data_IF_246991281973
#
_entry.id   IF_246991281973
#
_cell.length_a   1.000
_cell.length_b   1.000
_cell.length_c   1.000
_cell.angle_alpha   90.00
_cell.angle_beta   90.00
_cell.angle_gamma   90.00
#
_symmetry.space_group_name_H-M   'P 1'
#
loop_
_entity.id
_entity.type
_entity.pdbx_description
1 polymer ?
#
# COMPACT_ATOMS: atom_id res chain seq x y z
N UNK A 1 -24.45 -2.59 -24.23
CA UNK A 1 -23.15 -3.49 -23.89
C UNK A 1 -22.27 -2.90 -23.54
N UNK A 2 -21.29 -1.90 -23.80
CA UNK A 2 -20.30 -1.52 -23.45
C UNK A 2 -20.71 -0.07 -22.46
N UNK A 3 -21.50 0.34 -22.53
CA UNK A 3 -22.25 0.99 -21.53
C UNK A 3 -22.37 0.58 -20.19
N UNK A 4 -22.58 -0.52 -20.44
CA UNK A 4 -23.14 -1.32 -18.64
C UNK A 4 -21.40 -2.00 -18.21
N UNK A 5 -20.83 -1.91 -19.08
CA UNK A 5 -19.15 -2.44 -18.71
C UNK A 5 -18.31 -1.43 -18.19
N UNK A 6 -18.43 -0.15 -18.78
CA UNK A 6 -18.49 1.25 -18.56
C UNK A 6 -18.98 1.64 -16.89
N UNK A 7 -19.96 1.44 -17.08
CA UNK A 7 -20.40 2.01 -15.83
C UNK A 7 -20.57 0.87 -14.46
N UNK A 8 -20.20 -0.72 -14.85
CA UNK A 8 -19.66 -1.14 -14.15
C UNK A 8 -18.36 -1.11 -13.35
N UNK A 9 -17.43 -0.84 -14.25
CA UNK A 9 -15.87 -0.55 -13.85
C UNK A 9 -15.79 0.93 -13.34
N UNK A 10 -16.88 1.96 -13.54
CA UNK A 10 -16.42 3.06 -12.44
C UNK A 10 -17.18 3.01 -11.23
N UNK A 11 -17.85 1.75 -10.83
CA UNK A 11 -18.70 1.46 -9.90
C UNK A 11 -17.31 0.78 -9.13
N UNK A 12 -17.14 0.11 -9.75
CA UNK A 12 -15.72 -0.77 -8.99
C UNK A 12 -14.44 0.04 -8.44
N UNK A 13 -14.04 1.06 -9.41
CA UNK A 13 -13.19 1.76 -9.08
C UNK A 13 -13.25 2.69 -8.16
N UNK A 14 -14.78 3.72 -7.73
CA UNK A 14 -15.20 4.34 -6.81
C UNK A 14 -14.60 3.52 -5.47
N UNK A 15 -15.17 1.93 -5.72
CA UNK A 15 -15.27 1.12 -4.41
C UNK A 15 -13.54 1.12 -3.99
N UNK A 16 -12.77 0.57 -5.00
CA UNK A 16 -11.60 0.69 -4.63
C UNK A 16 -10.79 1.74 -4.09
N UNK A 17 -10.97 2.83 -4.61
CA UNK A 17 -10.64 4.65 -4.10
C UNK A 17 -11.36 4.71 -2.60
N UNK A 18 -12.47 4.57 -2.69
CA UNK A 18 -12.85 4.62 -0.86
C UNK A 18 -12.27 3.03 0.11
N UNK A 19 -12.27 1.97 -0.63
CA UNK A 19 -11.07 1.58 0.10
C UNK A 19 -9.43 2.10 0.22
N UNK A 20 -8.77 2.56 -0.51
CA UNK A 20 -7.78 3.48 -0.31
C UNK A 20 -7.87 4.40 0.67
N UNK A 21 -8.81 5.25 0.66
CA UNK A 21 -8.87 6.19 1.45
C UNK A 21 -9.01 5.89 2.75
N UNK A 22 -8.98 4.32 3.39
CA UNK A 22 -9.53 3.87 4.34
C UNK A 22 -8.32 3.54 4.99
N UNK A 23 -7.70 2.83 4.36
CA UNK A 23 -6.54 2.02 5.33
C UNK A 23 -5.12 1.94 3.69
N UNK A 24 -3.61 1.45 3.98
CA UNK A 24 -2.99 1.22 2.82
C UNK A 24 -3.00 0.15 2.50
N UNK A 25 -3.74 -1.01 3.19
CA UNK A 25 -3.28 -2.23 3.26
C UNK A 25 -5.10 -2.95 3.49
N UNK A 26 -5.95 -3.89 3.35
CA UNK A 26 -6.71 -4.44 3.38
C UNK A 26 -6.57 -6.18 3.33
N UNK A 27 -7.69 -7.23 4.19
CA UNK A 27 -7.70 -8.77 3.95
C UNK A 27 -8.37 -8.65 2.26
N UNK A 28 -8.23 -10.03 2.12
CA UNK A 28 -9.25 -10.49 0.98
C UNK A 28 -10.80 -10.53 1.21
N UNK A 29 -11.21 -10.79 2.24
CA UNK A 29 -12.28 -10.37 2.39
C UNK A 29 -13.26 -9.12 2.08
N UNK A 30 -12.54 -8.04 2.44
CA UNK A 30 -12.59 -6.33 2.17
C UNK A 30 -12.74 -6.19 0.43
N UNK A 31 -11.88 -7.33 -0.65
CA UNK A 31 -11.92 -7.22 -1.79
C UNK A 31 -13.16 -7.99 -2.24
N UNK A 32 -13.63 -9.55 -1.97
CA UNK A 32 -14.50 -10.51 -2.27
C UNK A 32 -16.08 -9.54 -1.60
N UNK A 33 -15.85 -8.33 -1.19
CA UNK A 33 -17.17 -8.17 -0.63
C UNK A 33 -17.92 -7.09 -1.91
N UNK A 34 -16.83 -6.51 -2.86
CA UNK A 34 -17.23 -5.75 -3.93
C UNK A 34 -18.38 -4.72 -4.35
N UNK A 35 -18.71 -4.95 -5.34
CA UNK A 35 -20.30 -3.70 -5.19
C UNK A 35 -21.41 -4.44 -5.54
N UNK A 36 -22.40 -4.01 -5.65
CA UNK A 36 -23.86 -4.26 -5.69
C UNK A 36 -24.32 -3.56 -7.02
N UNK A 37 -24.80 -4.48 -8.19
CA UNK A 37 -25.09 -3.94 -8.91
C UNK A 37 -26.56 -4.54 -9.41
N UNK A 38 -27.49 -4.21 -9.83
CA UNK A 38 -28.87 -4.71 -10.01
C UNK A 38 -29.13 -5.89 -9.10
N UNK A 39 -29.05 -5.45 -7.86
CA UNK A 39 -29.10 -7.02 -6.31
C UNK A 39 -27.81 -7.61 -6.67
N UNK A 40 -27.17 -7.73 -7.63
CA UNK A 40 -26.42 -9.05 -7.94
C UNK A 40 -24.99 -8.49 -6.86
N UNK A 41 -24.47 -9.16 -6.17
CA UNK A 41 -22.93 -8.86 -5.30
C UNK A 41 -22.16 -9.30 -6.84
N UNK A 42 -20.98 -7.90 -7.39
CA UNK A 42 -19.91 -8.49 -8.39
C UNK A 42 -18.73 -8.71 -7.31
N UNK A 43 -18.09 -9.49 -7.10
CA UNK A 43 -16.69 -9.02 -6.18
C UNK A 43 -15.66 -8.46 -7.57
N UNK A 44 -14.62 -7.87 -6.43
CA UNK A 44 -13.52 -7.37 -7.19
C UNK A 44 -12.53 -8.01 -7.64
N UNK A 45 -12.33 -9.27 -7.29
CA UNK A 45 -11.51 -10.10 -7.36
C UNK A 45 -11.78 -12.09 -7.42
N UNK A 46 -10.76 -12.77 -7.44
CA UNK A 46 -11.37 -14.40 -7.74
C UNK A 46 -10.65 -14.93 -6.34
N UNK A 47 -11.14 -15.91 -5.75
CA UNK A 47 -10.85 -16.55 -4.57
C UNK A 47 -9.65 -17.25 -4.90
N UNK A 48 -9.76 -17.87 -5.84
CA UNK A 48 -8.72 -19.07 -6.24
C UNK A 48 -7.42 -18.68 -7.52
N UNK A 49 -7.80 -17.46 -8.46
CA UNK A 49 -7.11 -17.06 -9.51
C UNK A 49 -6.21 -15.67 -9.26
N UNK A 50 -5.49 -15.24 -10.38
CA UNK A 50 -4.76 -14.18 -9.81
C UNK A 50 -5.26 -13.03 -10.82
N UNK A 51 -5.71 -13.41 -11.92
CA UNK A 51 -6.39 -13.08 -12.99
C UNK A 51 -8.09 -13.38 -13.08
N UNK A 52 -9.19 -12.25 -13.63
CA UNK A 52 -10.25 -11.99 -12.61
C UNK A 52 -10.66 -11.20 -13.55
N UNK A 53 -11.93 -11.74 -14.56
CA UNK A 53 -13.05 -11.09 -15.18
C UNK A 53 -14.12 -11.66 -14.33
N UNK A 54 -15.28 -10.43 -14.36
CA UNK A 54 -16.64 -11.08 -13.49
C UNK A 54 -17.95 -11.55 -14.60
N UNK A 55 -18.39 -12.71 -14.07
CA UNK A 55 -19.35 -12.61 -15.51
C UNK A 55 -20.54 -11.66 -16.13
N UNK A 56 -20.76 -10.81 -15.51
CA UNK A 56 -21.48 -9.08 -15.72
C UNK A 56 -20.53 -8.04 -16.89
N UNK A 57 -19.00 -8.57 -16.66
CA UNK A 57 -18.26 -7.62 -18.12
C UNK A 57 -17.47 -8.62 -18.90
N UNK A 58 -17.60 -7.88 -20.17
CA UNK A 58 -16.87 -8.29 -21.20
C UNK A 58 -15.75 -8.75 -21.09
N UNK A 59 -15.18 -7.13 -20.28
CA UNK A 59 -13.58 -7.09 -20.12
C UNK A 59 -12.92 -7.78 -19.21
N UNK A 60 -11.50 -7.89 -19.16
CA UNK A 60 -11.06 -8.31 -17.32
C UNK A 60 -11.57 -7.11 -16.76
N UNK A 61 -11.08 -7.44 -15.24
CA UNK A 61 -11.74 -6.57 -14.16
C UNK A 61 -10.33 -6.22 -13.19
N UNK A 62 -9.83 -7.21 -13.13
CA UNK A 62 -8.68 -7.08 -11.60
C UNK A 62 -7.72 -8.41 -12.51
N UNK A 63 -6.43 -8.15 -11.74
CA UNK A 63 -5.53 -8.84 -11.35
C UNK A 63 -4.92 -8.82 -10.21
N UNK A 64 -4.31 -10.11 -9.43
CA UNK A 64 -3.48 -10.24 -8.21
C UNK A 64 -2.32 -11.15 -8.30
N UNK A 65 -1.57 -10.47 -7.46
CA UNK A 65 -0.24 -10.75 -6.88
C UNK A 65 -0.20 -11.33 -5.26
N UNK A 66 0.06 -12.07 -4.83
CA UNK A 66 0.10 -12.79 -3.42
C UNK A 66 1.51 -13.22 -2.83
N UNK A 67 1.66 -12.44 -1.45
CA UNK A 67 2.50 -13.00 -0.70
C UNK A 67 2.17 -14.43 -0.22
N UNK A 68 3.26 -15.56 -0.24
CA UNK A 68 2.88 -16.76 0.22
C UNK A 68 2.99 -17.02 1.86
N UNK A 69 2.29 -17.46 2.80
CA UNK A 69 3.29 -17.74 4.16
C UNK A 69 4.53 -18.03 4.10
N UNK A 70 4.80 -18.08 5.20
CA UNK A 70 6.28 -18.81 5.14
C UNK A 70 6.23 -20.09 5.22
N UNK A 71 7.26 -20.59 4.24
CA UNK A 71 7.29 -22.56 4.23
C UNK A 71 6.16 -22.74 3.44
N UNK A 72 5.59 -21.64 2.43
CA UNK A 72 4.03 -21.70 1.34
C UNK A 72 5.25 -22.28 -0.02
N UNK A 73 4.95 -23.19 -0.46
CA UNK A 73 5.78 -22.77 -2.24
C UNK A 73 5.57 -21.69 -3.01
N UNK A 74 6.36 -21.47 -3.02
CA UNK A 74 6.60 -20.22 -4.25
C UNK A 74 5.95 -20.65 -5.30
N UNK A 75 4.74 -20.22 -5.79
CA UNK A 75 4.31 -20.87 -6.89
C UNK A 75 4.84 -19.95 -8.34
N UNK A 76 5.06 -18.56 -8.13
CA UNK A 76 5.17 -18.01 -9.32
C UNK A 76 6.10 -16.69 -8.83
N UNK A 77 7.34 -16.74 -10.63
CA UNK A 77 8.46 -15.74 -11.06
C UNK A 77 8.21 -14.12 -10.82
N UNK A 78 7.36 -14.18 -10.71
CA UNK A 78 6.68 -12.55 -10.33
C UNK A 78 6.86 -11.93 -9.33
N UNK A 79 6.48 -12.63 -8.12
CA UNK A 79 6.76 -12.33 -6.68
C UNK A 79 8.46 -12.04 -6.19
N UNK A 80 9.39 -12.60 -7.10
CA UNK A 80 10.78 -12.56 -6.53
C UNK A 80 11.18 -11.21 -7.77
N UNK A 81 10.45 -11.07 -8.91
CA UNK A 81 10.52 -10.06 -9.37
C UNK A 81 10.05 -8.50 -9.79
N UNK A 82 8.72 -8.53 -9.28
CA UNK A 82 8.12 -6.82 -7.83
C UNK A 82 9.49 -6.32 -7.32
N UNK A 83 10.29 -6.99 -6.38
CA UNK A 83 11.38 -6.18 -6.24
C UNK A 83 12.90 -6.37 -6.79
N UNK A 84 12.91 -6.33 -8.36
CA UNK A 84 13.72 -6.04 -8.65
C UNK A 84 13.54 -5.30 -10.21
N UNK A 85 12.30 -5.25 -10.92
CA UNK A 85 11.83 -4.09 -11.80
C UNK A 85 11.79 -2.92 -11.19
N UNK A 86 11.32 -2.83 -10.22
CA UNK A 86 10.92 -1.47 -9.49
C UNK A 86 12.04 -0.78 -9.24
N UNK A 87 13.16 -1.10 -9.27
CA UNK A 87 14.48 -0.27 -9.08
C UNK A 87 15.41 -0.18 -10.43
N UNK A 88 14.94 -1.00 -11.67
CA UNK A 88 15.57 -0.70 -12.71
C UNK A 88 15.21 0.34 -13.91
N UNK A 89 14.31 1.57 -13.24
CA UNK A 89 13.91 2.70 -13.81
C UNK A 89 12.78 1.58 -15.35
N UNK A 90 12.24 1.02 -14.98
CA UNK A 90 11.29 0.29 -15.95
C UNK A 90 9.94 1.53 -15.73
N UNK A 91 9.32 1.12 -17.12
CA UNK A 91 7.89 1.57 -17.60
C UNK A 91 7.08 1.17 -16.64
N UNK A 92 6.62 -0.10 -16.26
CA UNK A 92 6.00 -1.15 -15.70
C UNK A 92 6.12 -2.18 -14.61
N UNK A 93 5.80 -2.99 -14.82
CA UNK A 93 5.79 -4.47 -13.69
C UNK A 93 5.46 -5.31 -14.60
N UNK A 94 6.09 -6.46 -14.69
CA UNK A 94 5.90 -7.76 -15.72
C UNK A 94 5.14 -8.73 -14.51
N UNK A 95 3.77 -9.02 -14.73
CA UNK A 95 3.02 -10.16 -13.83
C UNK A 95 3.01 -11.43 -14.69
N UNK A 96 3.33 -12.31 -14.31
CA UNK A 96 3.29 -13.75 -14.70
C UNK A 96 1.73 -14.32 -15.17
N UNK A 97 1.56 -14.93 -16.46
CA UNK A 97 0.44 -15.82 -16.89
C UNK A 97 0.50 -17.04 -15.75
N UNK A 98 -1.11 -17.38 -16.20
CA UNK A 98 -1.56 -18.29 -15.07
C UNK A 98 -0.79 -19.52 -15.71
N UNK A 99 -0.02 -20.53 -15.16
CA UNK A 99 -0.24 -21.78 -16.09
C UNK A 99 0.86 -21.48 -16.69
N UNK A 100 1.40 -22.55 -18.10
CA UNK A 100 2.22 -22.55 -19.04
C UNK A 100 1.41 -22.34 -20.44
N UNK A 101 0.39 -22.26 -20.42
CA UNK A 101 -0.63 -22.07 -21.52
C UNK A 101 -0.48 -20.69 -22.09
N UNK A 102 -0.13 -19.75 -22.67
CA UNK A 102 -0.46 -18.44 -23.08
C UNK A 102 -1.49 -18.38 -23.96
N UNK A 103 -2.53 -19.18 -24.63
CA UNK A 103 -3.74 -19.34 -25.24
C UNK A 103 -4.72 -19.64 -23.87
N UNK A 104 -4.80 -20.25 -22.42
CA UNK A 104 -5.71 -19.96 -21.49
C UNK A 104 -6.69 -19.08 -21.43
N UNK A 105 -7.62 -18.99 -21.24
CA UNK A 105 -8.95 -18.59 -20.83
C UNK A 105 -8.31 -16.75 -19.99
N UNK A 106 -7.19 -17.07 -19.21
CA UNK A 106 -7.13 -16.06 -18.39
C UNK A 106 -6.49 -15.24 -18.72
N UNK A 107 -5.24 -15.86 -19.64
CA UNK A 107 -3.98 -15.27 -20.41
C UNK A 107 -4.64 -14.45 -21.32
N UNK A 108 -5.56 -14.87 -22.28
CA UNK A 108 -6.47 -14.43 -23.09
C UNK A 108 -6.71 -13.12 -22.77
N UNK A 109 -7.39 -12.92 -21.92
CA UNK A 109 -8.15 -11.55 -21.15
C UNK A 109 -6.81 -10.83 -20.66
N UNK A 110 -5.70 -11.00 -20.78
CA UNK A 110 -4.82 -10.01 -20.24
C UNK A 110 -4.14 -9.16 -21.64
N UNK A 111 -4.17 -10.54 -22.81
CA UNK A 111 -4.23 -9.91 -24.48
C UNK A 111 -5.25 -9.03 -24.60
N UNK A 112 -6.49 -9.44 -24.20
CA UNK A 112 -7.51 -8.17 -24.92
C UNK A 112 -7.64 -7.04 -24.39
N UNK A 113 -7.26 -7.40 -22.62
CA UNK A 113 -7.07 -5.87 -22.34
C UNK A 113 -5.63 -4.99 -22.77
N UNK A 114 -4.75 -5.49 -23.25
CA UNK A 114 -3.87 -4.73 -23.51
C UNK A 114 -4.02 -4.11 -24.87
N UNK A 115 -4.57 -5.53 -25.82
CA UNK A 115 -5.29 -4.43 -27.53
C UNK A 115 -6.22 -3.60 -27.46
N UNK A 116 -7.24 -3.73 -26.51
CA UNK A 116 -8.36 -2.84 -26.25
C UNK A 116 -7.95 -1.42 -25.06
N UNK A 117 -6.66 -1.39 -24.64
CA UNK A 117 -6.18 -0.66 -23.34
C UNK A 117 -7.06 -0.55 -22.33
N UNK A 118 -7.65 -1.52 -21.79
CA UNK A 118 -8.68 -1.76 -21.02
C UNK A 118 -8.22 -1.24 -19.88
N UNK A 119 -8.68 0.01 -18.83
CA UNK A 119 -8.41 0.26 -17.62
C UNK A 119 -8.56 -1.03 -16.48
N UNK A 120 -7.59 -1.60 -15.91
CA UNK A 120 -7.96 -2.53 -14.63
C UNK A 120 -7.82 -2.01 -13.25
N UNK A 121 -8.05 -2.79 -12.34
CA UNK A 121 -7.77 -3.00 -10.66
C UNK A 121 -5.92 -3.83 -11.11
N UNK A 122 -5.57 -3.55 -10.44
CA UNK A 122 -4.09 -4.20 -9.87
C UNK A 122 -3.98 -4.57 -8.37
N UNK A 123 -4.48 -5.95 -7.87
CA UNK A 123 -4.19 -5.68 -6.51
C UNK A 123 -2.70 -6.07 -6.05
N UNK A 124 -2.15 -5.94 -5.25
CA UNK A 124 -0.82 -6.55 -5.12
C UNK A 124 -0.66 -7.05 -3.73
N UNK A 125 -0.04 -7.87 -3.81
CA UNK A 125 0.52 -8.55 -2.23
C UNK A 125 1.46 -8.17 -1.65
N UNK A 126 1.37 -7.38 -0.61
CA UNK A 126 2.53 -6.61 0.45
C UNK A 126 2.71 -7.44 1.42
N UNK A 127 1.68 -8.55 2.44
CA UNK A 127 1.93 -9.16 3.17
C UNK A 127 1.44 -10.78 3.00
N UNK A 128 0.94 -11.69 3.76
CA UNK A 128 0.46 -12.87 3.54
C UNK A 128 -0.97 -12.72 4.00
N UNK A 129 -2.01 -12.60 3.04
CA UNK A 129 -3.56 -12.41 3.00
C UNK A 129 -3.62 -11.06 3.11
N UNK A 130 -2.68 -9.85 2.92
CA UNK A 130 -2.62 -8.42 2.76
C UNK A 130 -2.28 -7.96 1.49
N UNK A 131 -3.03 -6.91 1.45
CA UNK A 131 -3.40 -6.59 -0.27
C UNK A 131 -3.32 -4.79 -0.03
N UNK A 132 -2.50 -3.81 -1.53
CA UNK A 132 -2.48 -3.05 -1.41
C UNK A 132 -3.37 -3.12 -3.12
N UNK A 133 -3.85 -1.99 -3.44
CA UNK A 133 -4.75 -1.89 -4.70
C UNK A 133 -4.30 -0.35 -5.35
N UNK A 134 -4.02 -0.69 -6.84
CA UNK A 134 -3.90 0.48 -7.86
C UNK A 134 -4.88 0.40 -8.64
N UNK A 135 -5.49 1.50 -9.27
CA UNK A 135 -6.74 1.63 -10.11
C UNK A 135 -6.43 2.95 -10.33
N UNK A 136 -6.20 3.46 -11.93
CA UNK A 136 -6.36 2.43 -12.98
C UNK A 136 -4.99 1.78 -12.84
N UNK A 137 -4.97 0.23 -13.68
CA UNK A 137 -3.61 0.07 -14.32
C UNK A 137 -4.10 -0.50 -15.56
N UNK A 138 -2.90 -0.68 -16.27
CA UNK A 138 -3.22 -1.26 -17.59
C UNK A 138 -2.44 -2.00 -18.05
N UNK A 139 -2.28 -3.21 -19.15
CA UNK A 139 -1.37 -4.09 -19.63
C UNK A 139 -0.62 -3.13 -20.86
N UNK A 140 0.14 -3.27 -21.14
CA UNK A 140 1.15 -2.54 -21.73
C UNK A 140 2.01 -3.40 -23.16
N UNK A 141 2.25 -4.81 -22.68
CA UNK A 141 2.84 -5.94 -23.30
C UNK A 141 2.05 -7.29 -22.94
N UNK A 142 2.25 -8.07 -23.54
CA UNK A 142 1.77 -9.50 -23.81
C UNK A 142 2.32 -10.12 -24.75
N UNK A 143 3.66 -10.94 -23.71
CA UNK A 143 4.58 -12.02 -24.35
C UNK A 143 4.33 -13.43 -24.16
N UNK A 144 3.56 -14.28 -25.29
CA UNK A 144 3.53 -15.55 -25.19
C UNK A 144 4.78 -16.40 -25.20
N UNK A 145 6.16 -15.74 -25.38
CA UNK A 145 6.96 -16.71 -25.26
C UNK A 145 8.07 -16.89 -24.04
N UNK A 146 7.23 -15.07 -23.32
CA UNK A 146 7.81 -14.79 -21.82
C UNK A 146 6.93 -15.36 -20.90
N UNK A 147 5.62 -15.81 -21.07
CA UNK A 147 4.38 -16.43 -20.36
C UNK A 147 4.05 -14.77 -19.56
N UNK A 148 4.58 -13.46 -19.73
CA UNK A 148 4.32 -12.53 -18.93
C UNK A 148 3.65 -11.50 -20.01
N UNK A 149 2.68 -10.50 -18.67
CA UNK A 149 1.91 -9.13 -19.12
C UNK A 149 2.34 -8.03 -18.36
N UNK A 150 2.76 -7.02 -18.93
CA UNK A 150 3.86 -5.77 -18.49
C UNK A 150 2.34 -4.82 -17.90
N UNK A 151 2.32 -4.56 -16.78
CA UNK A 151 1.47 -3.74 -16.28
C UNK A 151 1.95 -2.60 -16.06
N UNK A 152 1.15 -1.41 -16.92
CA UNK A 152 1.61 -0.33 -16.32
C UNK A 152 0.27 1.01 -15.43
N UNK A 153 0.75 2.05 -14.88
CA UNK A 153 -0.26 2.87 -13.98
C UNK A 153 -0.24 4.12 -14.93
N UNK A 154 -2.00 4.06 -13.97
CA UNK A 154 -2.59 5.56 -13.96
C UNK A 154 -1.44 6.70 -13.33
N UNK A 155 -1.78 7.93 -13.79
CA UNK A 155 -1.30 9.07 -13.13
C UNK A 155 -2.19 9.62 -12.23
N UNK A 156 -1.98 10.20 -11.06
CA UNK A 156 -2.23 11.11 -9.73
C UNK A 156 -3.26 12.12 -10.76
N UNK A 157 -4.37 12.25 -10.43
CA UNK A 157 -5.31 13.22 -10.91
C UNK A 157 -5.57 13.48 -12.21
N UNK A 158 -4.89 12.28 -13.21
CA UNK A 158 -5.23 12.15 -14.59
C UNK A 158 -6.83 10.80 -14.52
N UNK A 159 -7.62 11.17 -15.79
CA UNK A 159 -8.76 10.48 -15.97
C UNK A 159 -8.36 8.90 -16.10
N UNK A 160 -9.38 8.31 -15.10
CA UNK A 160 -9.54 6.39 -14.79
C UNK A 160 -9.24 5.53 -16.34
N UNK A 161 -9.66 6.72 -17.32
CA UNK A 161 -9.87 5.96 -18.70
C UNK A 161 -8.08 6.00 -19.32
N UNK A 162 -7.63 7.29 -18.70
CA UNK A 162 -5.70 7.67 -19.28
C UNK A 162 -4.94 6.60 -19.17
N UNK A 163 -4.92 5.98 -20.30
CA UNK A 163 -3.24 5.33 -20.16
C UNK A 163 -2.19 5.91 -20.17
N UNK A 164 -1.10 6.26 -19.65
CA UNK A 164 0.02 6.99 -19.49
C UNK A 164 0.65 6.87 -21.03
N UNK A 165 1.05 7.87 -21.77
CA UNK A 165 1.13 7.76 -23.65
C UNK A 165 2.52 7.55 -23.42
N UNK A 166 3.68 8.91 -22.79
CA UNK A 166 4.85 8.40 -23.20
C UNK A 166 5.51 7.40 -22.19
N UNK A 167 6.68 6.60 -22.36
CA UNK A 167 7.53 6.08 -21.72
C UNK A 167 7.76 6.68 -20.30
N UNK A 168 8.36 8.07 -20.52
CA UNK A 168 8.55 9.03 -19.26
C UNK A 168 7.24 8.80 -18.11
N UNK A 169 6.43 8.96 -18.59
CA UNK A 169 5.06 8.93 -17.52
C UNK A 169 5.08 7.60 -17.54
N UNK A 170 4.99 6.49 -17.69
CA UNK A 170 4.65 5.28 -17.76
C UNK A 170 5.68 5.15 -16.36
N UNK A 171 7.08 5.46 -16.62
CA UNK A 171 8.02 5.11 -15.53
C UNK A 171 7.86 5.81 -14.29
N UNK A 172 7.41 7.39 -14.21
CA UNK A 172 6.98 8.25 -13.61
C UNK A 172 5.71 7.64 -12.55
N UNK A 173 4.53 7.23 -13.24
CA UNK A 173 3.42 6.45 -12.50
C UNK A 173 4.35 5.26 -11.82
N UNK A 174 5.04 4.19 -12.41
CA UNK A 174 5.69 3.15 -11.78
C UNK A 174 6.40 3.79 -10.52
N UNK A 175 7.07 4.62 -10.65
CA UNK A 175 7.92 5.03 -9.47
C UNK A 175 6.83 5.87 -8.24
N UNK A 176 5.61 6.29 -8.36
CA UNK A 176 4.35 6.40 -7.30
C UNK A 176 3.80 5.13 -7.04
N UNK A 177 3.68 4.52 -7.85
CA UNK A 177 3.43 2.94 -7.37
C UNK A 177 4.31 2.44 -6.49
N UNK A 178 5.74 2.53 -6.90
CA UNK A 178 6.49 1.72 -6.10
C UNK A 178 6.77 2.02 -4.47
N UNK A 179 6.70 3.42 -4.59
CA UNK A 179 6.83 4.16 -3.20
C UNK A 179 5.37 3.69 -2.30
N UNK A 180 4.21 3.30 -2.95
CA UNK A 180 2.88 3.04 -2.73
C UNK A 180 2.81 1.50 -1.74
N UNK A 181 2.80 0.54 -3.22
CA UNK A 181 3.70 -1.23 -2.42
C UNK A 181 5.05 -0.90 -0.97
N UNK A 182 5.85 0.23 -1.43
CA UNK A 182 7.07 0.09 -0.49
C UNK A 182 6.26 0.66 0.94
N UNK A 183 5.56 1.56 0.90
CA UNK A 183 5.54 2.40 2.36
C UNK A 183 3.74 1.03 2.65
N UNK A 184 3.16 0.37 2.30
CA UNK A 184 1.65 -0.84 2.86
C UNK A 184 2.61 -1.59 3.16
N UNK A 185 4.00 -2.20 2.64
CA UNK A 185 4.34 -3.51 3.06
C UNK A 185 5.54 -3.02 4.67
N UNK A 186 5.93 -1.58 4.54
CA UNK A 186 6.94 -1.20 5.60
C UNK A 186 5.48 -1.12 6.63
N UNK A 187 4.26 -1.03 6.67
CA UNK A 187 3.19 -0.13 7.56
C UNK A 187 3.19 -1.60 7.61
N UNK A 188 2.59 -3.04 7.45
CA UNK A 188 2.02 -4.20 7.66
C UNK A 188 3.44 -5.01 8.45
N UNK A 189 4.55 -4.20 8.30
CA UNK A 189 5.98 -5.35 8.85
C UNK A 189 5.71 -4.44 10.19
N UNK A 190 5.70 -3.62 10.32
CA UNK A 190 5.71 -2.39 11.75
C UNK A 190 4.50 -2.52 12.53
N UNK A 191 3.38 -3.22 12.19
CA UNK A 191 1.93 -3.03 12.75
C UNK A 191 2.65 -4.63 13.54
N UNK A 192 3.08 -5.79 12.73
CA UNK A 192 3.29 -6.53 13.12
C UNK A 192 4.29 -6.55 14.05
N UNK A 193 5.49 -6.31 14.26
CA UNK A 193 6.39 -6.23 15.23
C UNK A 193 6.22 -5.19 16.60
N UNK A 194 5.40 -4.05 16.39
CA UNK A 194 4.51 -3.67 17.22
C UNK A 194 3.30 -4.34 18.35
N UNK A 195 3.00 -5.79 17.27
CA UNK A 195 1.43 -6.51 17.98
C UNK A 195 0.52 -5.23 18.07
N UNK A 196 0.36 -4.96 16.49
CA UNK A 196 -0.82 -4.12 16.72
C UNK A 196 -1.26 -3.36 17.72
N UNK A 197 0.04 -2.60 18.26
CA UNK A 197 -0.24 -1.48 19.03
C UNK A 197 0.18 0.13 18.79
N UNK A 198 -0.28 1.15 19.35
CA UNK A 198 0.67 2.11 19.38
C UNK A 198 2.00 2.35 20.25
N UNK A 199 3.10 2.60 19.69
CA UNK A 199 4.17 3.20 20.59
C UNK A 199 3.94 4.16 22.00
N UNK A 200 2.95 5.09 21.17
CA UNK A 200 2.91 6.07 22.79
C UNK A 200 1.74 6.04 23.24
N UNK A 201 0.39 5.44 22.95
CA UNK A 201 -0.67 5.00 23.73
C UNK A 201 -0.82 3.60 24.23
N UNK A 202 0.13 2.51 23.60
CA UNK A 202 -0.27 1.26 23.71
C UNK A 202 -1.82 0.94 23.32
N UNK A 203 -2.32 1.45 22.60
CA UNK A 203 -3.52 1.23 22.16
C UNK A 203 -3.58 0.63 21.24
N UNK A 204 -4.39 -0.53 20.85
CA UNK A 204 -4.69 -2.06 20.20
C UNK A 204 -5.54 -1.88 18.87
N UNK A 205 -6.11 -0.51 18.31
CA UNK A 205 -7.07 -0.31 17.44
C UNK A 205 -6.51 -0.55 15.97
N UNK A 206 -6.35 -1.44 15.33
CA UNK A 206 -5.17 -1.61 13.66
C UNK A 206 -5.69 -1.01 13.47
N UNK A 207 -7.01 -0.39 13.29
CA UNK A 207 -7.62 0.54 11.64
C UNK A 207 -7.31 2.08 11.77
N UNK A 208 -6.99 2.49 13.35
CA UNK A 208 -6.65 3.48 13.73
C UNK A 208 -5.21 3.81 13.66
N UNK A 209 -4.25 2.79 13.55
CA UNK A 209 -2.89 2.72 12.93
C UNK A 209 -2.61 3.17 12.26
N UNK A 210 -1.23 3.99 12.15
CA UNK A 210 -0.34 3.63 10.46
C UNK A 210 1.21 3.82 11.11
N UNK A 211 1.58 3.04 10.47
CA UNK A 211 3.70 2.99 10.03
C UNK A 211 3.91 4.74 9.86
N UNK A 212 4.88 5.24 10.82
CA UNK A 212 5.37 6.66 10.18
C UNK A 212 6.87 6.09 10.52
N UNK A 213 7.63 7.10 9.76
CA UNK A 213 8.84 6.95 9.11
C UNK A 213 9.55 7.94 10.63
N UNK A 214 10.54 7.55 10.92
CA UNK A 214 11.14 8.71 12.08
C UNK A 214 11.83 9.72 11.44
N UNK A 215 12.42 9.66 10.14
CA UNK A 215 12.68 10.35 9.61
C UNK A 215 12.40 10.65 8.25
N UNK A 216 11.35 12.34 8.18
CA UNK A 216 10.43 11.58 6.45
C UNK A 216 11.51 11.96 5.38
N UNK A 217 12.80 12.50 5.93
CA UNK A 217 13.79 12.12 4.46
C UNK A 217 13.91 10.75 4.01
N UNK A 218 13.73 9.91 4.41
CA UNK A 218 13.96 8.38 4.65
C UNK A 218 13.17 8.01 3.48
N UNK A 219 13.23 7.59 2.46
CA UNK A 219 12.52 7.34 0.94
C UNK A 219 12.62 6.04 1.23
N UNK A 220 11.01 5.28 1.31
CA UNK A 220 10.44 4.06 0.68
C UNK A 220 10.67 4.13 -0.60
N UNK A 221 11.34 3.09 -1.04
CA UNK A 221 11.37 2.29 -1.99
C UNK A 221 11.27 1.04 -1.92
N UNK A 222 10.49 0.27 -3.01
CA UNK A 222 10.21 -1.10 -3.40
C UNK A 222 11.57 -1.88 -3.20
N UNK A 223 12.71 -1.40 -3.41
CA UNK A 223 14.03 -2.20 -3.39
C UNK A 223 15.24 -1.92 -2.56
N UNK A 224 14.72 -0.53 -1.36
CA UNK A 224 15.77 -0.45 -0.43
C UNK A 224 15.26 -1.15 0.82
N UNK A 225 13.56 -1.25 1.29
CA UNK A 225 13.22 -1.79 1.99
C UNK A 225 13.24 -0.55 3.82
N UNK A 226 13.35 0.73 3.53
CA UNK A 226 13.58 0.97 5.47
C UNK A 226 13.53 -0.29 6.16
N UNK A 227 14.48 0.58 7.00
CA UNK A 227 14.62 -0.84 8.27
C UNK A 227 13.77 -0.49 9.36
N UNK A 228 12.98 -1.35 9.85
CA UNK A 228 11.93 -1.53 10.88
C UNK A 228 12.14 -0.58 11.92
N UNK A 229 13.31 -0.59 11.93
CA UNK A 229 14.02 0.77 13.24
C UNK A 229 13.82 1.84 13.09
N UNK A 230 13.64 2.37 12.11
CA UNK A 230 13.48 3.69 11.09
C UNK A 230 11.94 4.15 11.67
N UNK A 231 10.91 3.15 11.71
CA UNK A 231 9.55 3.54 11.88
C UNK A 231 8.93 3.35 13.25
N UNK A 232 7.68 4.47 13.48
CA UNK A 232 7.08 3.80 14.85
C UNK A 232 5.87 3.48 14.35
N UNK A 233 5.27 2.60 14.74
CA UNK A 233 3.55 2.30 14.89
C UNK A 233 2.46 3.47 15.48
N UNK A 234 1.64 4.36 15.32
CA UNK A 234 1.05 5.40 15.70
C UNK A 234 -0.29 5.31 15.91
N UNK A 235 -1.09 5.80 16.61
CA UNK A 235 -2.17 6.39 15.96
C UNK A 235 -2.55 7.47 15.15
N UNK A 236 -3.23 7.50 14.39
CA UNK A 236 -3.24 8.90 13.58
C UNK A 236 -3.12 10.39 14.48
N UNK A 237 -3.67 10.23 15.10
CA UNK A 237 -3.92 11.22 16.00
C UNK A 237 -2.04 11.56 16.53
N UNK A 238 -1.34 10.70 16.78
CA UNK A 238 -0.09 10.39 18.03
C UNK A 238 0.83 11.11 16.17
N UNK A 239 0.80 10.41 15.12
CA UNK A 239 1.43 10.48 14.08
C UNK A 239 1.13 11.67 13.17
N UNK A 240 -0.14 12.63 13.36
CA UNK A 240 -0.17 13.80 12.89
C UNK A 240 0.88 14.81 13.92
N UNK A 241 0.75 14.70 14.97
CA UNK A 241 1.57 15.53 16.17
C UNK A 241 2.91 15.25 15.87
N UNK A 242 3.03 14.14 15.68
CA UNK A 242 4.58 13.54 15.59
C UNK A 242 5.29 14.36 14.38
N UNK A 243 4.38 14.34 13.20
CA UNK A 243 4.34 14.77 12.13
C UNK A 243 5.16 16.56 11.89
N UNK A 244 4.24 16.86 12.94
CA UNK A 244 3.72 18.45 12.83
C UNK A 244 5.42 18.94 14.19
N UNK A 245 5.73 17.86 14.67
CA UNK A 245 6.62 18.62 15.66
C UNK A 245 5.97 18.93 17.03
N UNK A 246 4.61 18.59 16.98
CA UNK A 246 3.83 18.57 18.31
C UNK A 246 4.19 18.00 19.43
N UNK A 247 5.07 16.55 19.12
CA UNK A 247 5.51 15.62 19.86
C UNK A 247 6.81 15.01 19.40
N UNK A 248 7.58 14.84 19.87
CA UNK A 248 9.26 14.38 19.65
C UNK A 248 9.22 13.14 21.24
N UNK A 249 10.36 12.61 20.17
CA UNK A 249 10.64 11.43 20.91
C UNK A 249 12.00 11.47 20.94
N UNK A 250 12.88 11.21 22.01
CA UNK A 250 14.57 11.18 21.98
C UNK A 250 15.44 9.83 22.06
N UNK A 251 16.21 10.18 22.39
CA UNK A 251 17.60 8.73 22.26
C UNK A 251 16.98 7.64 23.14
N UNK A 252 16.74 7.95 24.37
CA UNK A 252 16.31 7.06 25.61
C UNK A 252 14.42 6.38 25.11
N UNK A 253 14.15 7.16 23.99
CA UNK A 253 12.46 6.35 23.89
C UNK A 253 11.35 7.32 23.93
N UNK A 254 12.13 8.63 25.37
CA UNK A 254 11.14 9.53 26.04
C UNK A 254 10.14 9.89 25.07
N UNK A 255 8.66 10.15 25.20
CA UNK A 255 8.01 11.49 24.67
C UNK A 255 8.18 12.94 25.22
N UNK A 256 8.05 13.61 24.44
CA UNK A 256 8.30 15.06 24.64
C UNK A 256 7.06 15.71 24.28
N UNK A 257 6.39 16.51 24.76
CA UNK A 257 5.47 17.05 24.14
C UNK A 257 6.05 18.97 24.20
N UNK A 258 5.44 19.24 22.58
CA UNK A 258 6.40 20.93 22.32
C UNK A 258 5.25 22.06 23.54
N UNK A 259 5.78 22.89 23.74
CA UNK A 259 5.43 24.31 25.18
C UNK A 259 4.01 24.06 24.57
N UNK A 260 3.23 24.43 23.60
CA UNK A 260 2.67 24.85 22.54
C UNK A 260 1.26 23.70 23.21
N UNK A 261 1.77 22.50 23.02
CA UNK A 261 0.85 21.40 23.95
C UNK A 261 1.11 21.90 25.30
N UNK A 262 1.41 21.59 25.64
CA UNK A 262 1.50 21.61 27.36
C UNK A 262 0.89 22.70 27.66
N UNK A 263 1.00 24.05 27.22
CA UNK A 263 0.75 25.43 27.94
C UNK A 263 -0.52 26.29 26.88
N UNK A 264 -0.76 25.65 26.05
CA UNK A 264 -1.68 26.28 25.20
C UNK A 264 -3.14 25.71 25.43
N UNK A 265 -3.61 26.54 24.48
CA UNK A 265 -5.19 26.32 24.90
C UNK A 265 -5.74 24.80 24.64
N UNK A 266 -6.98 24.30 25.76
CA UNK A 266 -7.38 23.18 25.94
C UNK A 266 -8.09 22.71 24.42
N UNK A 267 -7.63 22.15 23.95
CA UNK A 267 -8.58 21.22 22.13
C UNK A 267 -8.26 19.88 23.23
N UNK A 268 -9.60 19.36 22.63
CA UNK A 268 -10.09 17.93 23.21
C UNK A 268 -8.65 17.04 22.60
N UNK A 269 -8.13 17.45 21.90
CA UNK A 269 -6.52 16.19 21.42
C UNK A 269 -5.36 16.48 22.21
N UNK A 270 -5.22 17.87 22.97
CA UNK A 270 -4.33 18.24 23.20
C UNK A 270 -4.48 17.47 24.89
N UNK A 271 -5.13 17.29 25.73
CA UNK A 271 -5.30 16.23 26.74
C UNK A 271 -4.50 14.67 26.30
N UNK A 272 -5.15 14.47 25.03
CA UNK A 272 -4.28 12.72 25.04
C UNK A 272 -3.05 13.11 24.66
N UNK A 273 -2.07 13.73 24.23
CA UNK A 273 -0.90 14.17 23.67
C UNK A 273 -0.16 14.88 25.30
N UNK A 274 -1.08 15.74 26.02
CA UNK A 274 -0.26 15.49 27.41
C UNK A 274 -0.33 14.16 28.25
N UNK A 275 -1.55 13.62 28.08
CA UNK A 275 -1.26 12.55 28.62
C UNK A 275 0.42 11.40 28.32
N UNK A 276 0.78 11.30 27.54
CA UNK A 276 1.36 11.19 27.27
C UNK A 276 3.54 11.09 27.15
N UNK A 277 2.84 12.57 27.15
CA UNK A 277 4.55 13.40 27.88
C UNK A 277 5.23 12.58 29.23
N UNK A 278 6.49 12.74 29.32
CA UNK A 278 7.57 12.29 30.00
C UNK A 278 7.09 10.65 30.29
N UNK A 279 6.80 9.87 29.18
CA UNK A 279 6.23 8.25 29.03
C UNK A 279 7.41 7.94 28.06
N UNK A 280 7.30 6.70 28.21
CA UNK A 280 8.64 5.54 26.88
C UNK A 280 7.38 4.84 26.32
N UNK A 281 8.41 5.17 24.99
CA UNK A 281 7.11 4.55 24.26
C UNK A 281 7.20 2.51 24.26
N UNK A 282 6.34 1.86 23.99
CA UNK A 282 5.73 0.83 24.43
C UNK A 282 6.24 0.17 23.20
N UNK A 283 7.72 -0.30 23.33
CA UNK A 283 8.72 -0.67 22.30
C UNK A 283 8.23 -2.23 21.74
N UNK A 284 8.35 -2.61 20.31
CA UNK A 284 8.32 -4.25 19.97
C UNK A 284 9.03 -5.49 21.33
N UNK A 285 8.78 -6.10 20.87
CA UNK A 285 8.96 -7.26 21.67
C UNK A 285 9.92 -7.86 21.39
N UNK A 286 10.67 -7.78 20.30
CA UNK A 286 12.24 -7.99 19.49
C UNK A 286 13.21 -6.80 19.66
N UNK A 287 14.16 -6.74 20.52
CA UNK A 287 14.92 -5.51 20.80
C UNK A 287 15.46 -4.80 19.41
N UNK A 288 15.92 -6.30 18.63
CA UNK A 288 16.97 -5.92 17.21
C UNK A 288 15.72 -4.96 16.43
N UNK A 289 14.01 -4.68 16.72
CA UNK A 289 13.69 -3.90 16.07
C UNK A 289 12.78 -2.84 16.93
N UNK A 290 13.48 -2.44 17.90
CA UNK A 290 13.39 -1.08 18.47
C UNK A 290 13.73 -0.19 17.72
N UNK A 291 13.28 1.24 17.70
CA UNK A 291 13.35 2.37 16.99
C UNK A 291 15.23 2.55 16.97
N UNK A 292 15.33 2.87 16.04
CA UNK A 292 17.12 3.51 16.14
C UNK A 292 17.09 4.76 16.73
N UNK A 293 18.12 4.53 17.72
CA UNK A 293 18.19 5.98 18.69
C UNK A 293 19.00 7.20 18.04
N UNK A 294 20.02 7.21 17.04
CA UNK A 294 20.67 7.69 16.22
C UNK A 294 19.19 8.92 15.05
N UNK A 295 18.27 7.95 14.55
CA UNK A 295 17.06 8.35 14.17
C UNK A 295 16.28 9.24 15.16
N UNK A 296 16.49 8.77 15.81
CA UNK A 296 15.48 9.51 17.04
C UNK A 296 16.31 10.88 17.46
N UNK A 297 17.55 10.96 17.65
CA UNK A 297 17.99 11.76 18.31
C UNK A 297 18.03 13.03 16.81
N UNK A 298 18.38 12.44 16.24
CA UNK A 298 18.23 13.71 14.84
C UNK A 298 17.20 14.17 14.53
N UNK A 299 15.46 13.52 14.60
CA UNK A 299 14.66 14.00 14.72
C UNK A 299 13.92 14.75 15.80
N UNK A 300 14.69 14.64 16.89
CA UNK A 300 14.54 14.98 18.51
C UNK A 300 14.76 16.52 18.58
N UNK A 301 16.18 16.29 17.83
CA UNK A 301 16.99 17.98 17.77
C UNK A 301 16.20 19.24 16.20
N UNK A 302 15.26 18.58 15.49
CA UNK A 302 14.61 19.40 14.43
C UNK A 302 13.15 19.73 15.67
N UNK A 303 12.59 18.88 16.67
CA UNK A 303 11.75 18.95 17.28
C UNK A 303 11.99 20.33 18.51
N UNK A 304 13.04 20.11 19.06
CA UNK A 304 13.26 21.16 19.67
C UNK A 304 13.62 22.56 19.03
N UNK A 305 14.07 22.56 17.85
CA UNK A 305 14.13 23.52 17.11
C UNK A 305 12.92 24.39 16.50
N UNK A 306 11.69 23.43 16.65
CA UNK A 306 10.46 23.96 16.38
C UNK A 306 9.60 24.08 17.42
N UNK A 307 9.72 23.65 19.07
CA UNK A 307 8.78 23.66 19.75
C UNK A 307 8.94 24.70 20.93
#
# INVERSE_FOLDING_TARGET
>A
MLIADHTLRLAAYRRVQQLIDTSLTWSRSAMLAGITSDGERMPLCSVQRGIFKPRQMQQLLSITTVVPRSGGRIWYEDQRWLHGQLSAGADGIDYAFMGRDPHAADNRWLREACEHATPIIFFIGVAPARYTAVAPAFIVDWSAARLTARVSFGLPGEPWWQMPASFAERRHATRVVARQIARARFRDAALHAYGQRCAMSGSGRALLLDAVLIDPADDLTADTGVPLTAGLVLDRSFGAAFAADLLGVDADHRIHAAAAVLYGDDHPSATMWRAVHGRRLFLPHTPELWPDRERLARRFERFRASA
#
